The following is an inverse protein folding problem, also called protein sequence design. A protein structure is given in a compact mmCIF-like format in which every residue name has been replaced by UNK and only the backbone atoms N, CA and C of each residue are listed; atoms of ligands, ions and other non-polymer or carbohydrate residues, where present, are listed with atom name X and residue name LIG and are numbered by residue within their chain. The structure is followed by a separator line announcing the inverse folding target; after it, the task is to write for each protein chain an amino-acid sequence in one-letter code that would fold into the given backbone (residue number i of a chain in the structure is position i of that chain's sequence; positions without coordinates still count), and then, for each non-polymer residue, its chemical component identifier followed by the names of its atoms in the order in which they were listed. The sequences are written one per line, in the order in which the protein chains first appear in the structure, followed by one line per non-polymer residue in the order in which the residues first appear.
data_IF_700729921732
#
_entry.id   IF_700729921732
#
_cell.length_a   1.000
_cell.length_b   1.000
_cell.length_c   1.000
_cell.angle_alpha   90.00
_cell.angle_beta   90.00
_cell.angle_gamma   90.00
#
_symmetry.space_group_name_H-M   'P 1'
#
loop_
_entity.id
_entity.type
_entity.pdbx_description
1 polymer ?
#
# COMPACT_ATOMS: atom_id res chain seq x y z
N UNK A 1 15.66 -60.96 -18.37
CA UNK A 1 15.72 -60.17 -18.03
C UNK A 1 14.99 -59.68 -18.45
N UNK A 2 13.75 -59.25 -18.40
CA UNK A 2 12.71 -58.62 -19.12
C UNK A 2 12.69 -57.04 -19.72
N UNK A 3 12.39 -56.94 -21.28
CA UNK A 3 12.31 -55.55 -21.72
C UNK A 3 11.85 -54.60 -20.55
N UNK A 4 10.79 -55.02 -19.56
CA UNK A 4 10.17 -53.95 -18.93
C UNK A 4 11.11 -53.13 -17.91
N UNK A 5 12.16 -54.12 -17.64
CA UNK A 5 13.28 -54.24 -16.34
C UNK A 5 14.22 -53.09 -16.74
N UNK A 6 14.34 -52.77 -18.46
CA UNK A 6 15.46 -52.09 -18.77
C UNK A 6 14.40 -50.68 -18.72
N UNK A 7 13.20 -50.85 -19.53
CA UNK A 7 12.52 -49.56 -19.90
C UNK A 7 12.74 -48.48 -18.09
N UNK A 8 12.18 -49.79 -17.22
CA UNK A 8 12.26 -49.09 -15.55
C UNK A 8 13.29 -48.47 -15.13
N UNK A 9 14.45 -49.56 -15.67
CA UNK A 9 15.64 -48.64 -14.78
C UNK A 9 16.03 -47.38 -15.91
N UNK A 10 16.13 -47.17 -17.55
CA UNK A 10 15.54 -46.14 -17.99
C UNK A 10 15.26 -44.92 -17.56
N UNK A 11 14.07 -45.00 -16.66
CA UNK A 11 12.82 -44.53 -16.32
C UNK A 11 13.63 -43.52 -15.15
N UNK A 12 13.91 -44.25 -13.91
CA UNK A 12 14.53 -44.22 -13.12
C UNK A 12 15.81 -43.69 -13.45
N UNK A 13 16.59 -43.94 -14.38
CA UNK A 13 17.81 -43.45 -14.44
C UNK A 13 18.17 -41.59 -14.88
N UNK A 14 16.42 -41.53 -15.76
CA UNK A 14 16.03 -39.76 -16.17
C UNK A 14 15.43 -39.35 -14.89
N UNK A 15 14.63 -39.94 -14.19
CA UNK A 15 14.13 -39.47 -13.08
C UNK A 15 14.90 -38.77 -12.15
N UNK A 16 16.49 -39.88 -11.32
CA UNK A 16 17.64 -39.22 -11.18
C UNK A 16 18.83 -38.24 -11.61
N UNK A 17 18.48 -38.20 -12.86
CA UNK A 17 19.11 -37.09 -13.29
C UNK A 17 18.03 -35.65 -13.43
N UNK A 18 17.29 -35.68 -13.20
CA UNK A 18 16.77 -34.33 -12.46
C UNK A 18 17.05 -33.84 -11.32
N UNK A 19 18.17 -34.36 -10.78
CA UNK A 19 18.81 -33.57 -9.50
C UNK A 19 20.04 -32.87 -9.77
N UNK A 20 19.15 -31.31 -9.75
CA UNK A 20 20.43 -30.17 -10.17
C UNK A 20 22.06 -30.77 -9.35
N UNK A 21 23.13 -30.76 -10.02
CA UNK A 21 24.22 -30.55 -9.46
C UNK A 21 24.45 -29.18 -8.23
N UNK A 22 25.11 -29.69 -6.80
CA UNK A 22 25.40 -28.84 -6.07
C UNK A 22 25.96 -27.51 -6.50
N UNK A 23 26.65 -27.68 -7.80
CA UNK A 23 27.08 -26.64 -8.12
C UNK A 23 25.78 -25.95 -9.39
N UNK A 24 25.46 -26.05 -9.81
CA UNK A 24 24.67 -26.16 -11.02
C UNK A 24 23.15 -24.70 -10.96
N UNK A 25 23.12 -24.49 -9.56
CA UNK A 25 22.13 -23.26 -9.20
C UNK A 25 23.09 -22.13 -9.24
N UNK A 26 23.71 -21.53 -9.43
CA UNK A 26 24.12 -20.11 -9.61
C UNK A 26 25.27 -19.59 -8.62
N UNK A 27 25.23 -20.60 -7.11
CA UNK A 27 26.34 -20.62 -6.47
C UNK A 27 25.77 -19.07 -5.42
N UNK A 28 26.20 -18.76 -4.43
CA UNK A 28 25.78 -17.74 -3.75
C UNK A 28 25.46 -16.97 -4.11
N UNK A 29 25.82 -16.19 -5.57
CA UNK A 29 24.97 -14.97 -6.18
C UNK A 29 23.36 -15.31 -6.35
N UNK A 30 22.89 -16.62 -7.01
CA UNK A 30 21.43 -17.16 -7.12
C UNK A 30 20.96 -17.19 -5.89
N UNK A 31 21.53 -17.27 -4.57
CA UNK A 31 20.94 -17.30 -3.40
C UNK A 31 21.02 -15.92 -2.76
N UNK A 32 21.67 -15.29 -3.32
CA UNK A 32 21.55 -13.64 -2.89
C UNK A 32 20.45 -12.61 -2.87
N UNK A 33 20.44 -13.17 -4.99
CA UNK A 33 19.40 -12.43 -5.73
C UNK A 33 17.90 -12.88 -5.54
N UNK A 34 18.17 -14.59 -4.61
CA UNK A 34 16.65 -15.04 -4.53
C UNK A 34 16.22 -14.47 -3.21
N UNK A 35 17.05 -14.13 -1.98
CA UNK A 35 16.79 -13.25 -1.07
C UNK A 35 16.40 -12.43 -1.42
N UNK A 36 17.27 -11.32 -2.04
CA UNK A 36 16.27 -10.19 -2.43
C UNK A 36 15.15 -10.23 -3.42
N UNK A 37 14.42 -11.22 -4.09
CA UNK A 37 13.55 -10.83 -4.25
C UNK A 37 12.54 -11.50 -3.61
N UNK A 38 12.49 -12.56 -2.46
CA UNK A 38 11.69 -12.71 -1.60
C UNK A 38 11.49 -11.73 -0.74
N UNK A 39 12.09 -10.99 -0.75
CA UNK A 39 12.56 -9.58 0.33
C UNK A 39 11.68 -8.32 -0.34
N UNK A 40 11.68 -8.15 -1.28
CA UNK A 40 10.90 -7.67 -2.44
C UNK A 40 9.56 -7.38 -2.55
N UNK A 41 9.26 -9.07 -2.77
CA UNK A 41 8.13 -9.30 -2.85
C UNK A 41 6.90 -9.24 -1.84
N UNK A 42 7.68 -10.10 -0.50
CA UNK A 42 7.52 -9.73 1.19
C UNK A 42 7.03 -7.69 1.14
N UNK A 43 7.98 -7.33 1.08
CA UNK A 43 7.52 -5.77 0.75
C UNK A 43 6.58 -5.65 0.20
N UNK A 44 6.31 -5.84 -0.99
CA UNK A 44 4.92 -5.53 -1.71
C UNK A 44 3.86 -5.81 -1.13
N UNK A 45 3.85 -7.48 -0.56
CA UNK A 45 2.60 -7.88 0.31
C UNK A 45 2.60 -7.18 1.52
N UNK A 46 3.26 -6.49 2.16
CA UNK A 46 2.94 -6.11 3.26
C UNK A 46 2.54 -4.34 2.93
N UNK A 47 3.24 -3.89 1.62
CA UNK A 47 2.73 -2.46 1.21
C UNK A 47 1.58 -2.31 0.62
N UNK A 48 1.32 -3.66 0.01
CA UNK A 48 -0.22 -3.53 -0.92
C UNK A 48 -1.97 -3.97 0.17
N UNK A 49 -1.30 -4.75 0.98
CA UNK A 49 -2.08 -5.09 2.10
C UNK A 49 -2.35 -3.72 3.31
N UNK A 50 -0.99 -3.25 3.37
CA UNK A 50 -1.72 -2.32 4.57
C UNK A 50 -2.13 -0.99 3.71
N UNK A 51 -1.99 -0.85 2.47
CA UNK A 51 -2.94 0.16 1.59
C UNK A 51 -4.40 -0.17 1.23
N UNK A 52 -4.66 -1.62 1.18
CA UNK A 52 -5.61 -2.23 0.94
C UNK A 52 -6.81 -1.98 2.67
N UNK A 53 -5.81 -2.20 3.33
CA UNK A 53 -6.55 -1.79 4.67
C UNK A 53 -7.33 -0.24 5.05
N UNK A 54 -5.55 0.33 4.25
CA UNK A 54 -6.29 1.84 4.84
C UNK A 54 -7.53 2.22 4.02
N UNK A 55 -7.39 1.46 2.73
CA UNK A 55 -8.79 2.33 1.80
C UNK A 55 -9.87 1.82 2.45
N UNK A 56 -9.80 0.57 2.51
CA UNK A 56 -11.21 0.33 3.81
C UNK A 56 -12.07 1.02 4.69
N UNK A 57 -10.99 1.10 5.54
CA UNK A 57 -10.93 2.14 7.11
C UNK A 57 -11.47 3.83 6.66
N UNK A 58 -11.01 4.01 5.64
CA UNK A 58 -11.77 5.41 4.94
C UNK A 58 -13.43 5.72 4.39
N UNK A 59 -14.11 4.49 4.75
CA UNK A 59 -15.42 4.32 4.39
C UNK A 59 -16.09 4.23 5.69
N UNK A 60 -16.31 5.08 6.67
CA UNK A 60 -17.67 5.14 7.40
C UNK A 60 -18.77 5.90 6.74
N UNK A 61 -19.60 5.62 6.27
CA UNK A 61 -20.84 6.39 5.83
C UNK A 61 -21.05 7.41 7.04
N UNK A 62 -21.30 8.72 6.69
CA UNK A 62 -21.06 10.17 7.67
C UNK A 62 -23.05 9.52 7.83
N UNK A 63 -23.28 9.41 8.94
CA UNK A 63 -24.35 9.94 9.36
C UNK A 63 -25.38 10.77 8.75
N UNK A 64 -26.27 10.21 7.77
CA UNK A 64 -27.34 10.86 7.16
C UNK A 64 -27.24 13.00 7.72
N UNK A 65 -27.21 12.59 9.07
CA UNK A 65 -27.86 14.38 9.51
C UNK A 65 -26.63 14.65 10.20
N UNK A 66 -25.34 14.22 10.65
CA UNK A 66 -24.49 15.05 11.08
C UNK A 66 -23.70 15.86 10.10
N UNK A 67 -23.50 17.16 10.54
CA UNK A 67 -22.70 18.00 10.16
C UNK A 67 -20.93 17.44 10.24
N UNK A 68 -20.58 17.28 8.98
CA UNK A 68 -19.58 16.97 9.35
C UNK A 68 -18.36 17.69 9.91
N UNK A 69 -18.81 19.23 10.08
CA UNK A 69 -17.76 20.05 10.76
C UNK A 69 -18.14 19.63 12.14
N UNK A 70 -19.27 19.10 12.86
CA UNK A 70 -19.47 18.89 14.06
C UNK A 70 -19.08 17.51 14.99
N UNK A 71 -18.19 16.72 13.42
CA UNK A 71 -17.39 15.13 14.05
C UNK A 71 -16.29 16.02 14.48
N UNK A 72 -15.82 17.52 13.60
CA UNK A 72 -14.65 17.09 13.81
C UNK A 72 -13.71 18.35 15.29
N UNK A 73 -14.92 18.69 15.66
CA UNK A 73 -14.84 19.97 16.85
C UNK A 73 -14.37 18.72 17.97
N UNK A 74 -14.41 17.77 18.16
CA UNK A 74 -13.76 16.99 19.38
C UNK A 74 -12.35 16.41 19.01
N UNK A 75 -11.83 16.83 17.91
CA UNK A 75 -10.07 16.68 17.55
C UNK A 75 -9.65 17.30 18.01
N UNK A 76 -7.95 16.95 18.40
CA UNK A 76 -7.23 18.37 18.12
C UNK A 76 -6.71 19.22 17.37
N UNK A 77 -6.23 20.12 17.61
CA UNK A 77 -6.14 21.26 16.35
C UNK A 77 -5.33 20.93 15.17
N UNK A 78 -4.45 20.37 15.37
CA UNK A 78 -3.68 19.40 14.39
C UNK A 78 -4.48 18.20 13.29
N UNK A 79 -4.55 17.69 14.26
CA UNK A 79 -5.98 16.45 13.94
C UNK A 79 -7.11 17.11 12.97
N UNK A 80 -7.52 17.92 13.68
CA UNK A 80 -8.58 18.63 12.83
C UNK A 80 -8.15 19.56 11.56
N UNK A 81 -6.88 19.65 11.70
CA UNK A 81 -6.51 20.50 9.71
C UNK A 81 -6.07 19.53 9.17
N UNK A 82 -6.31 18.06 9.65
CA UNK A 82 -5.38 17.11 8.76
C UNK A 82 -6.88 16.08 8.37
N UNK A 83 -7.80 16.46 9.16
CA UNK A 83 -9.49 15.82 8.64
C UNK A 83 -9.83 16.49 7.67
N UNK A 84 -10.29 17.82 7.96
CA UNK A 84 -10.35 18.96 7.07
C UNK A 84 -9.88 18.82 5.67
N UNK A 85 -8.46 18.66 5.88
CA UNK A 85 -7.80 18.19 4.51
C UNK A 85 -8.24 17.02 4.05
N UNK A 86 -8.54 16.08 4.19
CA UNK A 86 -8.92 15.03 3.91
C UNK A 86 -10.40 15.09 3.16
N UNK A 87 -11.76 15.80 3.59
CA UNK A 87 -12.77 16.09 3.61
C UNK A 87 -12.41 17.04 2.18
N UNK A 88 -11.95 17.85 2.36
CA UNK A 88 -11.70 19.06 0.91
C UNK A 88 -11.17 17.67 -0.09
N UNK A 89 -10.23 17.08 -0.55
CA UNK A 89 -9.95 16.18 -1.23
C UNK A 89 -10.94 15.45 -1.49
N UNK A 90 -11.47 14.96 -0.59
CA UNK A 90 -13.20 13.57 -0.97
C UNK A 90 -13.79 14.59 -2.09
N UNK A 91 -13.82 15.44 -1.39
CA UNK A 91 -15.16 16.64 -2.33
C UNK A 91 -14.54 17.56 -3.46
N UNK A 92 -13.50 17.77 -3.35
CA UNK A 92 -12.88 18.85 -4.87
C UNK A 92 -11.13 18.20 -4.65
N UNK A 93 -10.99 17.18 -5.84
CA UNK A 93 -9.67 17.03 -5.41
C UNK A 93 -8.25 18.03 -5.95
N UNK A 94 -8.73 18.95 -7.19
CA UNK A 94 -8.45 19.62 -7.76
C UNK A 94 -7.88 20.41 -7.04
N UNK A 95 -8.74 21.20 -6.34
CA UNK A 95 -9.22 22.75 -4.77
C UNK A 95 -7.59 21.78 -3.93
N UNK A 96 -8.00 20.60 -3.47
CA UNK A 96 -7.08 20.29 -2.75
C UNK A 96 -5.76 20.18 -2.90
N UNK A 97 -5.36 19.73 -4.43
CA UNK A 97 -3.91 20.04 -5.34
C UNK A 97 -3.43 21.03 -5.03
N UNK A 98 -3.91 22.24 -5.47
CA UNK A 98 -3.91 23.59 -5.17
C UNK A 98 -3.11 24.09 -3.63
N UNK A 99 -4.20 23.37 -2.61
CA UNK A 99 -3.84 23.97 -1.46
C UNK A 99 -2.67 22.83 -0.99
N UNK A 100 -2.71 21.65 -1.43
CA UNK A 100 -1.40 21.00 -1.05
C UNK A 100 0.24 21.74 -1.62
N UNK A 101 0.23 21.99 -2.82
CA UNK A 101 1.17 23.28 -2.48
C UNK A 101 1.50 24.28 -1.79
N UNK A 102 0.61 25.32 -1.20
CA UNK A 102 0.81 25.74 -0.46
C UNK A 102 1.26 25.46 1.11
N UNK A 103 0.67 24.13 1.76
CA UNK A 103 0.91 23.46 2.67
C UNK A 103 2.67 23.10 2.80
N UNK A 104 3.17 22.82 1.47
CA UNK A 104 5.08 22.86 1.94
C UNK A 104 5.74 24.07 1.72
N UNK A 105 5.29 24.90 1.91
CA UNK A 105 6.36 26.20 1.75
C UNK A 105 6.20 26.91 3.60
N UNK A 106 7.38 27.10 3.35
CA UNK A 106 7.95 27.73 4.96
C UNK A 106 6.70 28.53 5.64
N UNK A 107 6.69 29.42 5.10
CA UNK A 107 5.70 30.59 5.66
C UNK A 107 3.80 30.09 5.78
N UNK A 108 3.67 29.32 5.11
CA UNK A 108 2.46 28.66 4.95
C UNK A 108 1.67 27.64 6.30
N UNK A 109 1.62 28.20 7.16
CA UNK A 109 1.05 27.67 8.35
C UNK A 109 -0.81 27.94 8.04
N UNK A 110 -1.54 27.03 7.22
CA UNK A 110 -3.13 27.11 7.23
C UNK A 110 -3.61 27.37 8.26
N UNK A 111 -3.91 28.88 8.63
CA UNK A 111 -5.16 28.82 9.54
C UNK A 111 -5.94 27.84 9.37
N UNK A 112 -6.69 27.42 11.01
CA UNK A 112 -7.69 26.46 11.02
C UNK A 112 -8.90 26.88 10.67
N UNK A 113 -9.43 28.12 11.01
CA UNK A 113 -10.29 29.30 10.44
C UNK A 113 -10.68 29.68 9.23
N UNK A 114 -9.06 29.81 8.22
CA UNK A 114 -9.43 30.04 7.28
C UNK A 114 -10.19 28.58 6.51
N UNK A 115 -9.42 27.22 7.19
CA UNK A 115 -9.75 25.94 5.90
C UNK A 115 -10.93 25.69 6.73
N UNK A 116 -11.72 25.68 7.65
CA UNK A 116 -12.84 25.46 8.38
C UNK A 116 -14.05 26.65 7.16
N UNK A 117 -13.80 28.09 7.23
CA UNK A 117 -14.41 28.85 6.42
C UNK A 117 -14.49 28.28 4.89
N UNK A 118 -13.24 28.11 4.31
CA UNK A 118 -13.36 27.41 2.91
C UNK A 118 -14.73 25.94 2.71
N UNK A 119 -14.27 25.26 3.60
CA UNK A 119 -15.41 24.05 3.85
C UNK A 119 -16.59 24.69 3.71
N UNK A 120 -16.75 25.52 4.87
CA UNK A 120 -18.48 26.07 4.88
C UNK A 120 -18.82 26.68 4.01
N UNK A 121 -18.07 27.43 3.08
CA UNK A 121 -18.29 27.94 1.44
C UNK A 121 -18.82 27.27 0.25
N UNK A 122 -18.25 25.85 0.76
CA UNK A 122 -18.61 24.53 -0.38
C UNK A 122 -19.60 23.74 0.17
N UNK A 123 -19.96 23.37 1.21
CA UNK A 123 -21.28 22.28 1.90
C UNK A 123 -22.30 23.07 1.50
#
# INVERSE_FOLDING_TARGET
MSDDDERAQTLLAGLRDIRLPVEAAGGAVAELAAAVALGAVAALVVAGGARLIGRRAGHVPPAPEANPLDALSALSGDDRRVALLHLIRARDPDHYACLRQRLYRRDGALDLAALEAEVRGRV
#
